data_IF_666741718432
#
_entry.id   IF_666741718432
#
_cell.length_a   1.000
_cell.length_b   1.000
_cell.length_c   1.000
_cell.angle_alpha   90.00
_cell.angle_beta   90.00
_cell.angle_gamma   90.00
#
_symmetry.space_group_name_H-M   'P 1'
#
loop_
_entity.id
_entity.type
_entity.pdbx_description
1 polymer ?
#
# COMPACT_ATOMS: atom_id res chain seq x y z
N UNK A 1 -10.94 -0.80 -5.35
CA UNK A 1 -9.78 -1.75 -4.58
C UNK A 1 -8.82 -0.99 -5.51
N UNK A 2 -7.40 -0.87 -4.94
CA UNK A 2 -6.06 -0.83 -6.10
C UNK A 2 -5.56 -2.27 -6.38
N UNK A 3 -5.04 -2.31 -7.61
CA UNK A 3 -4.40 -3.74 -7.94
C UNK A 3 -2.70 -3.48 -7.84
N UNK A 4 -2.20 -4.28 -7.70
CA UNK A 4 -0.85 -3.74 -7.59
C UNK A 4 -0.37 -4.40 -8.91
N UNK A 5 0.84 -4.03 -9.61
CA UNK A 5 1.35 -4.52 -10.62
C UNK A 5 2.11 -6.12 -10.17
N UNK A 6 2.68 -7.02 -11.24
CA UNK A 6 3.19 -7.92 -10.50
C UNK A 6 5.02 -7.67 -10.48
N UNK A 7 5.14 -8.18 -9.35
CA UNK A 7 6.66 -8.84 -8.66
C UNK A 7 7.77 -8.17 -9.86
N UNK A 8 7.13 -8.86 -11.55
CA UNK A 8 8.56 -8.84 -12.52
C UNK A 8 8.64 -7.15 -12.89
N UNK A 9 7.29 -6.85 -12.36
CA UNK A 9 6.56 -5.31 -12.88
C UNK A 9 5.91 -4.89 -13.92
N UNK A 10 5.42 -6.27 -14.57
CA UNK A 10 4.24 -6.51 -15.51
C UNK A 10 3.05 -5.88 -14.90
N UNK A 11 2.57 -4.44 -15.74
CA UNK A 11 1.49 -4.07 -15.01
C UNK A 11 -0.05 -4.98 -16.16
N UNK A 12 -0.30 -5.86 -16.67
CA UNK A 12 -1.09 -6.54 -17.66
C UNK A 12 -2.33 -7.40 -16.52
N UNK A 13 -1.25 -7.71 -15.58
CA UNK A 13 -1.54 -8.43 -14.38
C UNK A 13 -3.16 -7.79 -13.75
N UNK A 14 -2.26 -6.01 -13.48
CA UNK A 14 -2.71 -5.67 -12.26
C UNK A 14 -4.26 -5.23 -13.19
N UNK A 15 -4.03 -5.02 -15.05
CA UNK A 15 -4.99 -4.67 -15.82
C UNK A 15 -6.14 -5.36 -15.36
N UNK A 16 -5.67 -6.79 -16.05
CA UNK A 16 -6.74 -8.40 -15.85
C UNK A 16 -7.32 -8.23 -14.51
N UNK A 17 -7.13 -7.94 -13.39
CA UNK A 17 -7.65 -7.89 -12.40
C UNK A 17 -8.57 -7.26 -12.10
N UNK A 18 -8.45 -5.78 -12.79
CA UNK A 18 -9.39 -4.27 -12.91
C UNK A 18 -10.45 -5.12 -13.24
N UNK A 19 -10.30 -5.86 -14.73
CA UNK A 19 -11.14 -6.35 -15.88
C UNK A 19 -11.72 -7.02 -15.23
N UNK A 20 -11.16 -8.06 -14.50
CA UNK A 20 -11.97 -9.36 -13.72
C UNK A 20 -12.83 -8.50 -12.68
N UNK A 21 -12.41 -7.87 -11.84
CA UNK A 21 -13.11 -7.59 -10.43
C UNK A 21 -14.49 -5.93 -11.27
N UNK A 22 -14.48 -5.73 -12.28
CA UNK A 22 -15.68 -4.98 -12.37
C UNK A 22 -16.76 -5.71 -12.98
N UNK A 23 -16.67 -6.52 -13.16
CA UNK A 23 -18.19 -8.12 -13.52
C UNK A 23 -18.58 -8.82 -12.24
N UNK A 24 -19.78 -9.15 -11.81
CA UNK A 24 -20.53 -10.01 -11.64
C UNK A 24 -19.83 -11.32 -11.60
N UNK A 25 -19.39 -11.95 -10.09
CA UNK A 25 -18.67 -13.16 -9.84
C UNK A 25 -19.42 -14.05 -8.86
N UNK A 26 -19.21 -15.51 -8.96
CA UNK A 26 -20.24 -16.46 -8.18
C UNK A 26 -18.95 -17.60 -8.09
N UNK A 27 -18.92 -17.66 -6.71
CA UNK A 27 -17.77 -17.96 -5.30
C UNK A 27 -18.26 -18.49 -4.11
N UNK A 28 -17.44 -19.42 -3.64
CA UNK A 28 -17.60 -20.05 -2.54
C UNK A 28 -17.08 -19.57 -1.35
N UNK A 29 -17.48 -18.98 -0.27
CA UNK A 29 -17.25 -18.14 1.19
C UNK A 29 -17.80 -18.30 1.74
N UNK A 30 -17.63 -17.66 3.33
CA UNK A 30 -18.23 -17.83 4.35
C UNK A 30 -19.31 -16.70 4.72
N UNK A 31 -20.43 -17.34 5.23
CA UNK A 31 -21.73 -16.05 5.51
C UNK A 31 -20.90 -15.22 6.71
N UNK A 32 -21.86 -14.13 7.10
CA UNK A 32 -21.73 -13.83 8.52
C UNK A 32 -22.02 -14.35 9.86
N UNK A 33 -23.03 -15.62 9.55
CA UNK A 33 -23.16 -16.57 10.64
C UNK A 33 -21.64 -17.88 10.39
N UNK A 34 -20.54 -17.29 9.96
CA UNK A 34 -19.19 -18.53 9.65
C UNK A 34 -20.08 -19.79 8.98
N UNK A 35 -20.97 -19.73 8.51
CA UNK A 35 -21.65 -21.06 7.52
C UNK A 35 -20.75 -20.77 6.03
N UNK A 36 -20.85 -22.22 5.13
CA UNK A 36 -20.23 -22.40 4.05
C UNK A 36 -21.61 -21.58 3.24
N UNK A 37 -21.04 -20.95 2.21
CA UNK A 37 -21.79 -20.30 1.17
C UNK A 37 -21.70 -19.90 -0.01
N UNK A 38 -22.59 -20.00 -1.11
CA UNK A 38 -22.43 -19.46 -2.21
C UNK A 38 -22.39 -17.98 -2.42
N UNK A 39 -21.74 -17.44 -3.21
CA UNK A 39 -21.44 -15.81 -2.89
C UNK A 39 -21.56 -15.18 -4.34
N UNK A 40 -22.31 -14.49 -5.03
CA UNK A 40 -22.86 -13.61 -5.89
C UNK A 40 -22.23 -12.52 -5.74
N UNK A 41 -21.42 -11.73 -6.63
CA UNK A 41 -21.11 -10.03 -6.77
C UNK A 41 -21.34 -9.23 -7.35
N UNK A 42 -21.97 -8.33 -7.86
CA UNK A 42 -22.33 -7.44 -8.87
C UNK A 42 -21.36 -6.91 -9.34
N UNK A 43 -20.12 -7.20 -9.78
CA UNK A 43 -19.04 -6.72 -9.76
C UNK A 43 -18.37 -5.03 -9.21
N UNK A 44 -17.12 -4.38 -9.13
CA UNK A 44 -16.64 -3.42 -8.89
C UNK A 44 -16.02 -2.38 -9.97
N UNK A 45 -16.66 -1.46 -10.33
CA UNK A 45 -16.62 -0.66 -11.28
C UNK A 45 -15.05 0.89 -10.61
N UNK A 46 -14.95 0.94 -9.07
CA UNK A 46 -14.00 1.47 -8.53
C UNK A 46 -12.63 0.72 -7.98
N UNK A 47 -12.19 0.42 -9.24
CA UNK A 47 -10.94 -0.14 -9.20
C UNK A 47 -10.10 0.55 -10.10
N UNK A 48 -8.67 -0.08 -9.29
CA UNK A 48 -7.35 0.66 -10.73
C UNK A 48 -6.27 0.29 -10.29
N UNK A 49 -5.24 0.70 -11.16
CA UNK A 49 -3.70 -0.21 -10.78
C UNK A 49 -3.18 0.70 -9.98
N UNK A 50 -1.98 0.16 -9.07
CA UNK A 50 -1.49 0.38 -8.53
C UNK A 50 0.24 0.26 -9.10
N UNK A 51 1.14 1.53 -9.42
CA UNK A 51 2.28 0.75 -9.90
C UNK A 51 3.13 0.85 -8.59
N UNK A 52 4.13 -0.47 -8.44
CA UNK A 52 5.08 -0.46 -6.90
C UNK A 52 6.62 -0.98 -7.47
N UNK A 53 6.86 -0.55 -8.69
CA UNK A 53 7.81 -1.36 -9.71
C UNK A 53 8.23 -2.78 -9.46
N UNK A 54 9.19 -3.15 -9.43
CA UNK A 54 9.56 -4.28 -9.99
C UNK A 54 10.89 -5.11 -10.19
N UNK A 55 11.05 -5.86 -10.91
CA UNK A 55 12.25 -7.01 -11.07
C UNK A 55 13.38 -6.01 -12.41
N UNK A 56 12.63 -5.55 -13.41
CA UNK A 56 12.60 -4.25 -14.35
C UNK A 56 13.21 -3.32 -13.42
N UNK A 57 12.76 -2.29 -12.30
CA UNK A 57 12.96 -1.77 -11.85
C UNK A 57 11.95 -0.85 -11.46
N UNK A 58 11.97 0.51 -11.11
CA UNK A 58 10.76 1.13 -10.33
C UNK A 58 10.02 1.92 -11.77
N UNK A 59 8.82 2.38 -11.38
CA UNK A 59 8.20 2.41 -12.61
C UNK A 59 6.94 3.80 -12.36
N UNK A 60 7.72 4.32 -11.39
CA UNK A 60 7.06 5.53 -11.01
C UNK A 60 7.09 6.73 -11.64
N UNK A 61 8.39 6.43 -13.30
CA UNK A 61 8.68 7.83 -14.09
C UNK A 61 7.90 7.97 -14.96
N UNK A 62 7.53 9.19 -15.83
CA UNK A 62 6.33 10.20 -16.44
C UNK A 62 6.18 8.78 -17.76
N UNK A 63 7.45 8.40 -18.48
CA UNK A 63 7.19 6.98 -19.15
C UNK A 63 6.58 6.03 -19.15
N UNK A 64 6.74 5.43 -17.91
CA UNK A 64 6.01 4.36 -17.17
C UNK A 64 4.91 4.49 -16.50
N UNK A 65 4.05 5.43 -16.44
CA UNK A 65 3.17 5.99 -15.66
C UNK A 65 2.38 6.19 -17.05
N UNK A 66 2.83 6.69 -18.48
CA UNK A 66 1.79 7.06 -19.66
C UNK A 66 1.80 5.43 -20.34
N UNK A 67 2.94 4.93 -20.47
CA UNK A 67 2.81 3.47 -20.70
C UNK A 67 1.22 2.59 -20.11
N UNK A 68 1.82 2.83 -19.21
CA UNK A 68 -0.03 1.86 -18.26
C UNK A 68 -1.78 2.87 -18.32
N UNK A 69 -1.10 4.12 -18.33
CA UNK A 69 -2.29 4.81 -19.22
C UNK A 69 -3.41 4.52 -20.41
N UNK A 70 -1.89 4.59 -21.47
CA UNK A 70 -1.97 3.56 -22.68
C UNK A 70 -2.92 2.54 -22.61
N UNK A 71 -2.46 1.45 -21.96
CA UNK A 71 -2.90 0.00 -22.03
C UNK A 71 -4.08 0.09 -21.25
N UNK A 72 -4.34 1.07 -20.25
CA UNK A 72 -5.66 1.18 -19.80
C UNK A 72 -7.25 1.59 -20.33
N UNK A 73 -6.14 2.67 -21.41
CA UNK A 73 -7.23 3.06 -22.69
C UNK A 73 -7.85 2.31 -23.62
N UNK A 74 -6.16 1.28 -23.87
CA UNK A 74 -6.77 0.19 -24.97
C UNK A 74 -7.49 -0.99 -24.41
N UNK A 75 -7.72 -1.04 -22.99
CA UNK A 75 -8.67 -1.97 -22.33
C UNK A 75 -10.16 -1.39 -22.02
N UNK A 76 -10.16 0.36 -22.16
CA UNK A 76 -11.83 0.52 -22.43
C UNK A 76 -11.51 1.18 -20.99
N UNK A 77 -10.35 1.13 -20.31
CA UNK A 77 -10.29 1.72 -18.58
C UNK A 77 -10.27 3.04 -18.48
N UNK A 78 -10.85 3.84 -18.34
CA UNK A 78 -10.42 5.55 -18.00
C UNK A 78 -10.14 5.94 -16.60
N UNK A 79 -9.96 5.00 -15.47
CA UNK A 79 -9.39 5.37 -14.27
C UNK A 79 -8.03 5.87 -14.20
N UNK A 80 -7.84 6.77 -13.18
CA UNK A 80 -6.45 7.17 -13.25
C UNK A 80 -5.25 6.22 -12.43
N UNK A 81 -4.16 6.09 -12.38
CA UNK A 81 -3.16 5.19 -11.72
C UNK A 81 -2.59 5.53 -10.33
N UNK A 82 -2.67 4.92 -9.47
CA UNK A 82 -2.36 5.03 -8.18
C UNK A 82 -0.57 5.05 -8.48
N UNK A 83 0.44 5.25 -7.55
CA UNK A 83 1.99 5.15 -7.45
C UNK A 83 2.33 4.99 -6.46
N UNK A 84 2.48 3.59 -5.98
CA UNK A 84 3.52 3.43 -4.39
C UNK A 84 4.66 3.83 -4.28
N UNK A 85 5.18 4.94 -3.55
CA UNK A 85 6.55 5.47 -3.53
C UNK A 85 7.91 4.31 -2.84
N UNK A 86 6.66 3.26 -2.26
CA UNK A 86 7.63 2.26 -1.33
C UNK A 86 8.26 1.02 -2.41
N UNK A 87 8.33 0.21 -1.76
CA UNK A 87 8.72 -1.44 -2.40
C UNK A 87 9.69 -1.21 -3.80
N UNK A 88 9.67 -1.47 -4.87
CA UNK A 88 10.06 -1.54 -5.96
C UNK A 88 10.58 -0.49 -6.05
N UNK A 89 9.79 0.86 -6.60
CA UNK A 89 9.90 2.41 -6.50
C UNK A 89 11.17 2.87 -6.15
N UNK A 90 11.31 2.59 -4.39
CA UNK A 90 12.01 3.16 -3.50
C UNK A 90 13.60 2.08 -3.30
N UNK A 91 13.43 1.18 -4.34
CA UNK A 91 14.30 0.10 -4.88
C UNK A 91 14.64 -0.50 -2.40
N UNK A 92 13.26 -0.94 -2.21
CA UNK A 92 13.63 -1.03 -1.14
C UNK A 92 13.86 -0.03 0.25
N UNK A 93 14.55 0.90 -0.28
CA UNK A 93 15.30 2.05 0.81
C UNK A 93 13.91 3.16 0.67
N UNK A 94 13.26 3.13 1.95
CA UNK A 94 12.44 3.81 2.22
C UNK A 94 12.93 5.49 2.11
N UNK A 95 14.17 6.02 2.14
CA UNK A 95 15.20 7.15 1.95
C UNK A 95 14.88 7.82 0.25
N UNK A 96 14.13 6.59 -0.29
CA UNK A 96 14.20 7.04 -1.80
C UNK A 96 12.68 7.49 -1.78
N UNK A 97 11.48 7.39 -0.94
CA UNK A 97 10.42 8.03 -1.09
C UNK A 97 9.90 9.25 -1.58
N UNK A 98 11.03 10.27 -0.80
CA UNK A 98 10.81 11.45 -1.27
C UNK A 98 10.91 11.95 -2.97
N UNK A 99 12.15 10.97 -3.18
CA UNK A 99 12.45 11.10 -4.38
C UNK A 99 11.57 10.63 -5.82
N UNK A 100 10.53 9.44 -5.60
CA UNK A 100 9.07 9.32 -6.09
C UNK A 100 8.06 10.16 -5.92
N UNK A 101 8.29 10.51 -4.58
CA UNK A 101 7.47 12.18 -4.18
C UNK A 101 7.58 13.63 -5.37
N UNK A 102 8.78 13.46 -5.52
CA UNK A 102 9.15 14.80 -6.37
C UNK A 102 8.59 14.77 -7.56
N UNK A 103 9.21 13.32 -8.05
CA UNK A 103 8.87 12.78 -9.52
C UNK A 103 6.96 12.77 -9.71
N UNK A 104 6.29 12.26 -8.79
CA UNK A 104 5.02 12.41 -8.97
C UNK A 104 4.19 13.80 -9.50
N UNK A 105 5.15 14.61 -8.15
CA UNK A 105 4.79 15.83 -8.37
C UNK A 105 4.43 17.04 -9.53
N UNK A 106 5.73 16.66 -10.10
CA UNK A 106 6.01 17.68 -11.23
C UNK A 106 4.74 16.38 -12.30
N UNK A 107 5.06 15.53 -12.61
CA UNK A 107 3.67 14.48 -13.31
C UNK A 107 2.14 15.13 -13.03
N UNK A 108 2.23 15.23 -11.72
CA UNK A 108 0.45 15.44 -11.71
C UNK A 108 0.40 17.50 -12.01
N UNK A 109 1.57 18.18 -11.71
CA UNK A 109 1.70 19.65 -12.55
C UNK A 109 1.45 19.60 -13.95
N UNK A 110 2.00 18.84 -14.47
CA UNK A 110 2.19 18.73 -16.18
C UNK A 110 0.83 17.83 -16.66
N UNK A 111 -0.36 17.22 -15.75
CA UNK A 111 -1.54 17.34 -16.05
C UNK A 111 -1.89 15.69 -16.21
N UNK A 112 -1.00 15.17 -15.05
CA UNK A 112 -0.91 13.64 -15.83
C UNK A 112 -2.34 12.86 -14.84
N UNK A 113 -2.35 11.50 -15.10
CA UNK A 113 -3.58 10.89 -14.54
C UNK A 113 -3.35 10.27 -13.42
N UNK A 114 -2.35 10.34 -12.63
CA UNK A 114 -1.99 9.64 -11.49
C UNK A 114 -2.99 10.43 -10.47
N UNK A 115 -3.79 9.34 -10.09
CA UNK A 115 -4.97 9.30 -9.08
C UNK A 115 -5.15 9.74 -7.67
N UNK A 116 -3.65 9.05 -6.95
CA UNK A 116 -3.04 8.45 -5.84
C UNK A 116 -1.65 8.17 -5.62
N UNK A 117 -0.97 8.23 -4.43
CA UNK A 117 0.33 8.18 -4.05
C UNK A 117 -0.14 6.95 -3.15
N UNK A 118 0.55 5.99 -2.80
CA UNK A 118 0.50 5.30 -1.42
C UNK A 118 2.21 5.69 -0.81
N UNK A 119 2.22 5.68 0.66
CA UNK A 119 3.51 6.20 1.61
C UNK A 119 3.85 5.16 2.65
N UNK A 120 4.93 4.30 2.74
CA UNK A 120 5.09 4.14 4.10
C UNK A 120 5.99 5.07 4.59
N UNK A 121 5.06 5.51 6.29
CA UNK A 121 5.16 6.15 7.07
C UNK A 121 4.81 5.79 8.29
N UNK A 122 5.65 6.09 9.28
CA UNK A 122 5.74 5.92 10.85
C UNK A 122 6.35 7.19 11.74
N UNK A 123 6.06 6.88 12.78
CA UNK A 123 6.63 8.24 13.69
C UNK A 123 7.89 8.78 13.76
N UNK A 124 8.81 7.51 13.68
CA UNK A 124 9.94 7.15 13.16
C UNK A 124 10.82 6.40 11.93
N UNK A 125 11.90 6.77 11.66
CA UNK A 125 11.99 6.02 10.55
C UNK A 125 12.71 4.78 10.74
N UNK A 126 12.96 3.67 9.30
CA UNK A 126 13.67 2.24 9.67
C UNK A 126 12.69 1.63 9.69
N UNK A 127 12.90 0.38 10.41
CA UNK A 127 12.29 -0.99 10.77
C UNK A 127 13.29 -1.30 11.88
N UNK A 128 12.48 -2.05 12.74
CA UNK A 128 13.18 -3.46 13.84
C UNK A 128 12.73 -4.48 13.62
N UNK A 129 13.31 -5.74 14.25
CA UNK A 129 13.11 -6.82 14.14
C UNK A 129 12.41 -7.20 15.27
N UNK A 130 11.38 -8.05 15.20
CA UNK A 130 10.59 -8.77 16.42
C UNK A 130 11.90 -8.84 17.47
N UNK A 131 11.63 -8.96 18.87
CA UNK A 131 12.53 -9.81 19.68
C UNK A 131 12.22 -11.47 19.54
N UNK A 132 13.54 -11.58 19.67
CA UNK A 132 13.60 -13.39 19.66
C UNK A 132 12.83 -14.09 20.98
N UNK A 133 12.61 -15.10 21.05
CA UNK A 133 11.84 -15.74 22.16
C UNK A 133 12.66 -15.75 23.51
N UNK A 134 13.72 -16.19 23.22
CA UNK A 134 14.68 -16.15 24.59
C UNK A 134 14.47 -14.42 25.11
N UNK A 135 14.53 -13.51 24.28
CA UNK A 135 14.35 -12.12 24.52
C UNK A 135 12.83 -11.89 25.51
N UNK A 136 11.90 -12.25 24.68
CA UNK A 136 10.78 -12.65 25.82
C UNK A 136 10.59 -12.99 26.86
N UNK A 137 11.28 -14.42 27.07
CA UNK A 137 10.90 -14.85 27.97
C UNK A 137 11.83 -14.61 29.34
N UNK A 138 13.15 -13.61 28.37
CA UNK A 138 14.25 -13.00 30.17
C UNK A 138 13.26 -12.04 30.50
N UNK A 139 12.51 -11.47 29.36
CA UNK A 139 11.79 -9.82 30.23
C UNK A 139 10.54 -10.43 30.68
N UNK A 140 10.35 -11.75 30.85
CA UNK A 140 9.08 -12.08 31.82
C UNK A 140 7.87 -12.72 30.49
N UNK A 141 7.87 -12.22 29.69
CA UNK A 141 6.78 -12.31 28.41
C UNK A 141 6.93 -14.02 28.09
N UNK A 142 5.45 -14.11 28.56
CA UNK A 142 5.62 -16.00 28.37
C UNK A 142 4.51 -16.22 27.90
N UNK A 143 4.06 -16.81 26.70
CA UNK A 143 2.94 -17.29 26.29
C UNK A 143 1.96 -18.32 27.02
N UNK A 144 0.96 -17.01 27.71
CA UNK A 144 0.17 -17.82 28.35
C UNK A 144 -1.14 -19.01 27.84
N UNK A 145 -0.46 -19.48 26.33
CA UNK A 145 -1.84 -19.99 25.81
C UNK A 145 -1.56 -21.76 26.48
N UNK A 146 -2.53 -22.24 27.25
CA UNK A 146 -2.47 -23.44 27.72
C UNK A 146 -2.30 -24.27 26.83
N UNK A 147 -0.77 -25.13 27.04
CA UNK A 147 -0.23 -26.05 26.10
C UNK A 147 -1.86 -27.04 26.41
N UNK A 148 -2.52 -27.34 26.92
CA UNK A 148 -3.33 -28.28 26.99
C UNK A 148 -4.97 -27.60 27.12
N UNK A 149 -6.01 -27.93 25.99
CA UNK A 149 -6.84 -27.05 25.30
C UNK A 149 -7.84 -27.53 26.28
N UNK A 150 -7.99 -27.39 27.01
CA UNK A 150 -9.13 -27.88 28.52
C UNK A 150 -9.45 -26.77 29.46
N UNK A 151 -7.88 -26.34 30.05
CA UNK A 151 -8.32 -25.03 31.13
C UNK A 151 -8.82 -23.66 30.76
N UNK A 152 -9.43 -23.40 30.31
CA UNK A 152 -9.98 -21.54 29.88
C UNK A 152 -9.63 -20.44 31.27
N UNK A 153 -9.97 -21.15 32.46
CA UNK A 153 -10.56 -20.67 33.67
C UNK A 153 -9.49 -19.12 34.48
N UNK A 154 -7.98 -19.06 33.49
CA UNK A 154 -7.12 -18.37 34.34
C UNK A 154 -6.05 -17.88 32.84
N UNK A 155 -6.71 -17.08 31.71
CA UNK A 155 -5.88 -16.31 31.19
C UNK A 155 -5.62 -15.22 31.47
N UNK A 156 -4.79 -14.91 32.33
CA UNK A 156 -4.13 -13.26 33.22
C UNK A 156 -3.59 -12.82 31.42
N UNK A 157 -3.84 -11.75 30.89
CA UNK A 157 -3.29 -11.07 29.85
C UNK A 157 -1.64 -10.81 30.38
N UNK A 158 -0.70 -11.32 29.37
CA UNK A 158 0.49 -10.91 30.20
C UNK A 158 0.12 -9.43 29.53
N UNK A 159 0.35 -8.48 30.79
CA UNK A 159 0.59 -7.18 30.15
C UNK A 159 2.06 -7.03 29.61
N UNK A 160 2.48 -6.54 28.72
CA UNK A 160 3.83 -6.26 27.46
C UNK A 160 4.41 -5.27 28.54
N UNK A 161 5.23 -5.77 29.04
CA UNK A 161 5.82 -4.98 29.43
C UNK A 161 6.68 -3.89 28.48
N UNK A 162 6.67 -2.97 28.50
CA UNK A 162 7.24 -1.73 27.55
C UNK A 162 8.95 -1.58 27.78
N UNK A 163 9.35 -1.96 26.42
CA UNK A 163 10.90 -1.49 26.51
C UNK A 163 11.50 -2.57 25.18
N UNK A 164 10.93 -3.93 25.10
CA UNK A 164 11.35 -4.38 24.21
C UNK A 164 11.49 -4.10 22.57
N UNK A 165 10.39 -3.41 22.34
CA UNK A 165 10.21 -2.69 20.75
C UNK A 165 10.40 -0.78 21.18
N UNK A 166 11.53 -0.33 20.30
CA UNK A 166 10.97 1.05 19.79
C UNK A 166 9.82 1.31 19.35
N UNK A 167 9.22 2.09 20.82
CA UNK A 167 8.30 2.84 19.76
C UNK A 167 8.32 3.53 18.64
N UNK A 168 6.99 2.82 17.93
CA UNK A 168 6.69 4.18 16.45
C UNK A 168 7.91 3.90 15.51
N UNK A 169 8.41 2.99 15.48
CA UNK A 169 9.43 2.10 14.46
C UNK A 169 8.43 1.28 13.92
N UNK A 170 8.74 0.74 12.74
CA UNK A 170 7.90 -0.36 12.27
C UNK A 170 8.77 -1.90 11.96
N UNK A 171 8.24 -2.52 12.25
CA UNK A 171 8.43 -4.09 12.45
C UNK A 171 8.67 -4.68 11.33
N UNK A 172 8.02 -4.65 10.12
CA UNK A 172 7.64 -5.03 8.97
C UNK A 172 8.84 -4.56 8.08
N UNK A 173 8.43 -3.52 6.97
CA UNK A 173 8.92 -2.46 5.82
C UNK A 173 9.44 -1.80 6.82
N UNK A 174 10.94 -1.00 6.04
CA UNK A 174 11.29 0.55 6.58
C UNK A 174 10.35 1.45 6.02
N UNK A 175 9.90 2.35 6.98
CA UNK A 175 8.74 3.56 7.17
C UNK A 175 9.81 5.02 6.83
N UNK A 176 9.85 5.99 6.16
CA UNK A 176 10.07 7.43 6.31
C UNK A 176 9.25 7.78 7.96
N UNK A 177 9.90 8.80 8.47
CA UNK A 177 9.51 9.48 9.57
C UNK A 177 8.44 10.38 9.55
N UNK A 178 8.08 11.25 10.76
CA UNK A 178 6.76 11.98 10.57
C UNK A 178 7.31 12.98 9.86
N UNK A 179 8.46 13.76 10.02
CA UNK A 179 9.02 14.99 9.68
C UNK A 179 8.91 14.70 8.07
N UNK A 180 9.34 13.88 7.25
CA UNK A 180 9.46 13.59 6.28
C UNK A 180 8.70 13.43 5.05
N UNK A 181 7.16 13.05 6.02
CA UNK A 181 5.88 12.81 5.57
C UNK A 181 5.45 13.76 5.58
N UNK A 182 5.74 14.90 6.47
CA UNK A 182 4.80 15.65 6.24
C UNK A 182 5.78 16.93 5.15
N UNK A 183 6.71 16.95 4.67
CA UNK A 183 7.64 17.19 3.44
C UNK A 183 7.55 16.61 2.29
N UNK A 184 6.56 15.40 2.38
CA UNK A 184 6.39 14.54 0.78
C UNK A 184 4.68 15.10 0.48
N UNK A 185 3.86 15.26 1.87
CA UNK A 185 2.65 15.88 1.71
C UNK A 185 2.13 17.34 1.13
N UNK A 186 3.16 17.94 1.81
CA UNK A 186 3.12 19.78 1.36
C UNK A 186 3.76 19.69 -0.26
N UNK A 187 4.10 19.02 -0.76
CA UNK A 187 4.84 19.89 -2.56
C UNK A 187 3.32 18.91 -3.35
N UNK A 188 2.79 17.60 -2.53
CA UNK A 188 1.11 17.15 -3.21
C UNK A 188 0.44 17.87 -3.24
N UNK A 189 0.13 18.33 -2.10
CA UNK A 189 -0.87 19.55 -1.76
C UNK A 189 -0.99 20.61 -2.93
N UNK A 190 -0.11 21.00 -2.80
CA UNK A 190 0.52 22.31 -3.85
C UNK A 190 0.27 22.07 -5.51
N UNK A 191 0.71 20.73 -6.02
CA UNK A 191 0.79 20.22 -6.98
C UNK A 191 -0.44 20.07 -7.91
N UNK A 192 -1.61 19.70 -6.56
CA UNK A 192 -3.10 19.39 -6.87
C UNK A 192 -3.70 21.01 -6.69
N UNK A 193 -3.26 21.39 -5.84
CA UNK A 193 -3.85 22.80 -6.30
C UNK A 193 -3.50 23.77 -7.35
N UNK A 194 -2.37 23.50 -7.67
CA UNK A 194 -2.22 24.01 -9.35
C UNK A 194 -2.78 23.64 -10.65
N UNK A 195 -2.76 22.02 -10.47
CA UNK A 195 -3.63 21.44 -11.35
C UNK A 195 -5.03 22.03 -11.76
N UNK A 196 -5.56 21.77 -10.54
CA UNK A 196 -7.49 22.67 -10.26
C UNK A 196 -7.23 23.74 -10.84
N UNK A 197 -6.28 24.80 -10.71
CA UNK A 197 -6.48 26.13 -11.05
C UNK A 197 -6.09 25.97 -12.57
N UNK A 198 -5.40 25.54 -12.78
CA UNK A 198 -5.26 25.56 -14.83
C UNK A 198 -6.40 24.71 -15.15
N UNK A 199 -7.20 23.60 -14.68
CA UNK A 199 -8.27 23.33 -15.06
C UNK A 199 -9.40 23.49 -15.61
N UNK A 200 -9.26 25.04 -14.02
CA UNK A 200 -11.09 25.67 -13.83
C UNK A 200 -10.37 27.11 -14.93
N UNK A 201 -9.57 27.57 -15.46
CA UNK A 201 -9.56 28.71 -16.70
C UNK A 201 -9.41 27.92 -17.55
N UNK A 202 -9.26 26.67 -18.25
CA UNK A 202 -9.41 25.83 -19.46
C UNK A 202 -11.36 25.34 -19.49
N UNK A 203 -11.73 25.54 -19.01
CA UNK A 203 -13.28 25.37 -18.80
C UNK A 203 -14.35 26.63 -19.13
#
# INVERSE_FOLDING_TARGET
>A
VGFMNATSGDVDVAIDAVMAARHPHCFFSISKQGTAAIVHSKGNEQTHVVLCGGKAGPNFDDKSVKSCLEKLETANLTQGVMVDCSHGNSMKNHRNQPKVIASIVEQIKAGSKVCGVMIKSNLFEGRQDLPSQDALREAGIVDSRPTDALDRSSVESPVMKAGLLRYGVSVTDACVDWTTTVSMLEPLAEAVRERRRLRQVQQ
#
